data_IF_728640378372
#
_entry.id   IF_728640378372
#
_cell.length_a   1.000
_cell.length_b   1.000
_cell.length_c   1.000
_cell.angle_alpha   90.00
_cell.angle_beta   90.00
_cell.angle_gamma   90.00
#
_symmetry.space_group_name_H-M   'P 1'
#
loop_
_entity.id
_entity.type
_entity.pdbx_description
1 polymer ?
#
# COMPACT_ATOMS: atom_id res chain seq x y z
N UNK A 1 -35.99 16.61 19.98
CA UNK A 1 -34.92 16.09 20.08
C UNK A 1 -35.02 14.55 19.49
N UNK A 2 -35.55 14.27 20.37
CA UNK A 2 -36.27 12.74 20.30
C UNK A 2 -36.42 12.37 18.41
N UNK A 3 -37.28 13.14 18.08
CA UNK A 3 -37.76 12.89 16.23
C UNK A 3 -36.45 12.75 15.59
N UNK A 4 -35.78 13.73 15.91
CA UNK A 4 -34.69 14.23 14.60
C UNK A 4 -33.75 12.82 14.69
N UNK A 5 -32.87 12.41 15.87
CA UNK A 5 -32.73 11.50 16.15
C UNK A 5 -32.92 9.95 15.96
N UNK A 6 -34.34 9.81 15.49
CA UNK A 6 -35.20 8.80 15.46
C UNK A 6 -34.34 8.98 13.57
N UNK A 7 -35.23 9.98 13.51
CA UNK A 7 -35.01 10.48 11.98
C UNK A 7 -33.61 9.67 11.17
N UNK A 8 -32.73 10.41 11.79
CA UNK A 8 -31.27 9.62 10.94
C UNK A 8 -30.85 8.66 11.16
N UNK A 9 -31.58 7.59 12.06
CA UNK A 9 -31.36 6.07 12.10
C UNK A 9 -31.79 5.82 11.29
N UNK A 10 -33.41 5.93 11.06
CA UNK A 10 -34.14 5.38 9.92
C UNK A 10 -33.58 5.71 8.71
N UNK A 11 -32.93 6.48 8.50
CA UNK A 11 -32.39 7.32 7.03
C UNK A 11 -30.98 6.21 6.94
N UNK A 12 -30.37 5.99 7.86
CA UNK A 12 -29.29 5.38 7.86
C UNK A 12 -29.46 3.52 7.74
N UNK A 13 -30.75 2.98 8.46
CA UNK A 13 -31.43 1.93 7.98
C UNK A 13 -32.38 1.39 6.28
N UNK A 14 -32.66 3.17 6.07
CA UNK A 14 -32.96 3.06 4.46
C UNK A 14 -31.86 3.03 3.83
N UNK A 15 -31.02 3.52 4.12
CA UNK A 15 -29.78 3.87 3.36
C UNK A 15 -29.25 2.41 2.75
N UNK A 16 -29.16 1.75 4.06
CA UNK A 16 -28.27 -0.24 4.03
C UNK A 16 -29.49 -0.91 3.33
N UNK A 17 -30.78 -0.77 3.44
CA UNK A 17 -31.71 -1.48 3.08
C UNK A 17 -31.88 -1.56 1.33
N UNK A 18 -30.95 -0.10 0.85
CA UNK A 18 -30.93 -0.10 -0.91
C UNK A 18 -29.27 -0.76 -1.14
N UNK A 19 -28.89 -0.48 -0.41
CA UNK A 19 -27.32 -0.76 -0.59
C UNK A 19 -27.38 -2.64 -0.85
N UNK A 20 -28.31 -3.56 0.24
CA UNK A 20 -28.69 -4.34 0.49
C UNK A 20 -29.55 -5.33 -1.05
N UNK A 21 -30.57 -4.41 -1.52
CA UNK A 21 -31.21 -4.30 -2.32
C UNK A 21 -30.57 -4.56 -4.01
N UNK A 22 -29.16 -3.53 -3.90
CA UNK A 22 -28.77 -3.29 -5.31
C UNK A 22 -27.97 -4.77 -4.91
N UNK A 23 -27.01 -5.07 -4.21
CA UNK A 23 -26.03 -6.36 -3.75
C UNK A 23 -26.77 -7.62 -4.26
N UNK A 24 -27.90 -8.00 -4.14
CA UNK A 24 -29.18 -9.08 -4.27
C UNK A 24 -29.55 -8.84 -5.48
N UNK A 25 -29.32 -7.78 -6.64
CA UNK A 25 -29.92 -8.06 -7.79
C UNK A 25 -29.20 -8.32 -9.11
N UNK A 26 -29.85 -9.31 -10.00
CA UNK A 26 -29.35 -10.04 -10.88
C UNK A 26 -28.24 -9.20 -11.66
N UNK A 27 -27.58 -7.41 -11.22
CA UNK A 27 -27.20 -7.05 -12.59
C UNK A 27 -26.05 -7.04 -11.58
N UNK A 28 -25.24 -7.45 -10.88
CA UNK A 28 -24.12 -7.77 -10.06
C UNK A 28 -23.32 -8.46 -11.07
N UNK A 29 -21.81 -7.85 -11.66
CA UNK A 29 -20.80 -8.71 -12.01
C UNK A 29 -20.65 -9.90 -11.75
N UNK A 30 -20.53 -11.09 -12.79
CA UNK A 30 -20.41 -12.10 -11.94
C UNK A 30 -19.21 -12.49 -11.57
N UNK A 31 -17.73 -11.80 -11.98
CA UNK A 31 -16.63 -12.24 -11.54
C UNK A 31 -16.33 -11.68 -10.31
N UNK A 32 -17.21 -11.35 -9.94
CA UNK A 32 -16.86 -10.22 -7.99
C UNK A 32 -16.77 -11.68 -7.37
N UNK A 33 -15.05 -11.46 -6.59
CA UNK A 33 -15.38 -12.31 -5.26
C UNK A 33 -16.36 -12.99 -4.76
N UNK A 34 -17.14 -14.19 -4.59
CA UNK A 34 -18.04 -14.13 -4.25
C UNK A 34 -18.12 -14.01 -2.42
N UNK A 35 -17.33 -14.66 -2.12
CA UNK A 35 -16.98 -14.38 -0.78
C UNK A 35 -16.58 -13.39 -0.14
N UNK A 36 -16.08 -12.14 -0.82
CA UNK A 36 -16.34 -10.69 -0.73
C UNK A 36 -17.43 -9.97 -0.62
N UNK A 37 -18.74 -10.40 -1.72
CA UNK A 37 -20.16 -9.87 -1.98
C UNK A 37 -20.55 -10.17 -0.68
N UNK A 38 -20.21 -11.73 -0.20
CA UNK A 38 -21.43 -12.52 1.01
C UNK A 38 -20.72 -11.85 2.03
N UNK A 39 -19.49 -11.70 2.36
CA UNK A 39 -18.68 -10.70 3.60
C UNK A 39 -19.61 -9.29 3.78
N UNK A 40 -19.76 -8.52 2.12
CA UNK A 40 -20.45 -7.31 2.35
C UNK A 40 -21.70 -6.96 2.44
N UNK A 41 -22.37 -8.10 2.34
CA UNK A 41 -24.16 -8.45 2.52
C UNK A 41 -24.07 -8.79 4.09
N UNK A 42 -23.00 -9.22 4.54
CA UNK A 42 -23.39 -9.51 6.20
C UNK A 42 -22.93 -8.92 7.02
N UNK A 43 -21.85 -7.83 6.49
CA UNK A 43 -22.08 -6.36 7.37
C UNK A 43 -22.69 -5.56 7.34
N UNK A 44 -23.35 -5.52 6.05
CA UNK A 44 -24.29 -4.46 6.26
C UNK A 44 -25.81 -4.90 6.77
N UNK A 45 -26.21 -6.54 6.92
CA UNK A 45 -27.48 -7.22 7.47
C UNK A 45 -26.99 -6.84 9.44
N UNK A 46 -25.67 -7.16 9.67
CA UNK A 46 -25.22 -7.16 10.96
C UNK A 46 -25.46 -5.38 11.48
N UNK A 47 -25.03 -4.48 10.43
CA UNK A 47 -25.05 -2.95 10.90
C UNK A 47 -26.69 -2.64 11.18
N UNK A 48 -27.32 -3.34 10.27
CA UNK A 48 -28.92 -2.66 10.41
C UNK A 48 -29.48 -3.37 11.19
N UNK A 49 -29.11 -4.58 11.58
CA UNK A 49 -29.65 -5.38 12.92
C UNK A 49 -29.37 -4.81 14.73
N UNK A 50 -28.11 -3.91 14.10
CA UNK A 50 -27.60 -3.37 15.26
C UNK A 50 -28.55 -1.50 15.51
N UNK A 51 -28.25 -1.36 14.06
CA UNK A 51 -29.73 0.06 14.37
C UNK A 51 -31.07 -0.31 14.36
N UNK A 52 -31.68 -1.47 14.05
CA UNK A 52 -33.18 -1.78 14.35
C UNK A 52 -33.49 -1.95 15.68
N UNK A 53 -32.60 -2.53 16.36
CA UNK A 53 -32.62 -2.88 17.86
C UNK A 53 -32.49 -1.70 18.90
N UNK A 54 -31.42 -0.75 17.92
CA UNK A 54 -32.00 0.41 19.00
C UNK A 54 -33.14 1.16 18.82
N UNK A 55 -34.15 1.24 17.03
CA UNK A 55 -34.76 1.87 16.54
C UNK A 55 -36.33 1.24 17.62
N UNK A 56 -36.05 0.26 18.28
CA UNK A 56 -37.45 -0.40 18.84
C UNK A 56 -36.81 -0.05 20.31
N UNK A 57 -38.82 0.18 21.03
CA UNK A 57 -38.88 1.04 21.74
C UNK A 57 -37.60 0.78 23.10
N UNK A 58 -36.98 2.21 23.81
CA UNK A 58 -36.60 1.84 24.95
C UNK A 58 -35.11 3.10 24.79
N UNK A 59 -34.29 2.98 24.76
CA UNK A 59 -32.81 3.51 24.30
C UNK A 59 -32.87 5.12 23.62
N UNK A 60 -33.74 5.29 22.40
CA UNK A 60 -34.31 6.43 21.89
C UNK A 60 -35.34 7.64 21.85
N UNK A 61 -35.91 6.97 22.73
CA UNK A 61 -37.25 7.62 23.87
C UNK A 61 -36.78 8.34 24.88
N UNK A 62 -35.64 8.46 24.88
CA UNK A 62 -35.00 8.72 26.59
C UNK A 62 -34.24 10.20 26.28
N UNK A 63 -34.75 11.22 26.91
CA UNK A 63 -34.13 12.48 26.26
C UNK A 63 -32.39 12.98 27.35
N UNK A 64 -32.53 12.15 28.26
CA UNK A 64 -31.39 12.30 28.51
C UNK A 64 -29.96 11.53 28.40
N UNK A 65 -30.27 10.32 27.17
CA UNK A 65 -29.27 10.23 26.77
C UNK A 65 -29.54 10.39 25.12
N UNK A 66 -29.80 11.57 24.89
CA UNK A 66 -29.62 12.69 23.32
C UNK A 66 -27.93 12.73 22.82
N UNK A 67 -27.51 12.90 23.75
CA UNK A 67 -26.35 13.01 23.58
C UNK A 67 -25.21 11.92 23.29
N UNK A 68 -25.31 10.48 23.75
CA UNK A 68 -24.84 9.10 24.00
C UNK A 68 -25.48 8.50 22.66
N UNK A 69 -26.78 8.87 22.20
CA UNK A 69 -27.55 8.25 21.01
C UNK A 69 -26.76 8.99 19.95
N UNK A 70 -26.58 10.56 19.74
CA UNK A 70 -25.91 11.25 18.61
C UNK A 70 -24.00 10.63 18.72
N UNK A 71 -23.45 10.00 19.70
CA UNK A 71 -22.02 9.40 19.57
C UNK A 71 -22.31 8.30 18.73
N UNK A 72 -23.30 7.43 19.14
CA UNK A 72 -23.63 5.94 18.60
C UNK A 72 -23.89 6.15 17.34
N UNK A 73 -24.49 7.09 16.94
CA UNK A 73 -24.96 7.24 15.40
C UNK A 73 -23.86 7.45 14.36
N UNK A 74 -22.94 8.17 15.05
CA UNK A 74 -21.63 8.85 14.45
C UNK A 74 -20.73 7.45 14.26
N UNK A 75 -20.49 6.54 15.30
CA UNK A 75 -20.28 5.32 15.03
C UNK A 75 -20.64 4.16 14.37
N UNK A 76 -21.85 4.36 14.22
CA UNK A 76 -22.33 3.14 12.87
C UNK A 76 -22.64 4.06 11.38
N UNK A 77 -22.87 5.44 11.10
CA UNK A 77 -22.07 6.48 10.13
C UNK A 77 -20.67 5.80 9.66
N UNK A 78 -19.87 5.88 10.60
CA UNK A 78 -18.49 5.32 10.31
C UNK A 78 -18.41 4.38 9.52
N UNK A 79 -19.29 3.06 10.24
CA UNK A 79 -18.96 2.19 9.88
C UNK A 79 -19.75 1.75 8.41
N UNK A 80 -20.43 2.47 8.30
CA UNK A 80 -21.43 2.13 7.18
C UNK A 80 -20.80 3.31 5.91
N UNK A 81 -20.05 4.06 6.22
CA UNK A 81 -19.30 4.84 5.08
C UNK A 81 -18.10 3.98 4.74
N UNK A 82 -17.79 3.00 5.98
CA UNK A 82 -16.07 2.33 5.47
C UNK A 82 -16.55 1.01 4.09
N UNK A 83 -17.86 0.58 4.96
CA UNK A 83 -18.33 -0.33 4.25
C UNK A 83 -18.93 0.04 2.45
N UNK A 84 -19.62 1.13 2.45
CA UNK A 84 -20.45 1.88 1.36
C UNK A 84 -18.80 2.52 0.15
N UNK A 85 -17.94 3.16 0.92
CA UNK A 85 -16.63 3.06 0.33
C UNK A 85 -15.80 2.35 -0.07
N UNK A 86 -15.50 0.63 0.67
CA UNK A 86 -14.36 0.22 0.17
C UNK A 86 -14.93 -1.00 0.38
N UNK A 87 -16.20 -1.55 0.18
CA UNK A 87 -16.95 -2.59 -0.34
C UNK A 87 -18.21 -2.54 -1.68
N UNK A 88 -19.33 -1.96 -0.72
CA UNK A 88 -20.48 -1.65 -1.76
C UNK A 88 -19.75 -1.04 -3.31
N UNK A 89 -19.25 0.19 -3.12
CA UNK A 89 -18.87 1.12 -4.49
C UNK A 89 -17.78 -0.12 -5.36
N UNK A 90 -17.40 -1.04 -4.47
CA UNK A 90 -16.10 -1.58 -5.00
C UNK A 90 -16.91 -3.11 -5.82
N UNK A 91 -18.02 -3.73 -5.25
CA UNK A 91 -18.79 -4.44 -6.13
C UNK A 91 -19.74 -3.67 -7.20
N UNK A 92 -20.35 -2.60 -7.07
CA UNK A 92 -21.16 -2.45 -7.87
C UNK A 92 -20.72 -1.56 -9.05
N UNK A 93 -19.29 -0.96 -8.34
CA UNK A 93 -18.52 -0.66 -10.34
C UNK A 93 -17.31 -1.42 -10.70
N UNK A 94 -17.84 -2.87 -10.11
CA UNK A 94 -16.77 -4.00 -10.28
C UNK A 94 -16.87 -4.24 -12.54
N UNK A 95 -15.98 -4.14 -13.10
CA UNK A 95 -16.04 -3.63 -14.12
C UNK A 95 -15.05 -4.45 -15.04
N UNK A 96 -14.46 -3.61 -16.13
CA UNK A 96 -13.37 -4.93 -17.37
C UNK A 96 -12.02 -4.44 -16.47
N UNK A 97 -11.83 -2.89 -16.08
CA UNK A 97 -10.46 -3.09 -15.20
C UNK A 97 -9.83 -3.96 -14.26
N UNK A 98 -11.60 -4.22 -13.10
CA UNK A 98 -11.04 -4.75 -11.97
C UNK A 98 -11.29 -6.50 -12.57
N UNK A 99 -12.09 -6.97 -13.99
CA UNK A 99 -11.15 -7.98 -14.07
C UNK A 99 -9.98 -8.50 -14.68
N UNK A 100 -9.34 -7.31 -15.45
CA UNK A 100 -8.03 -7.45 -16.15
C UNK A 100 -7.09 -7.79 -15.04
N UNK A 101 -7.28 -6.71 -13.82
CA UNK A 101 -6.53 -6.97 -12.32
C UNK A 101 -6.63 -8.18 -11.94
N UNK A 102 -7.88 -8.72 -11.44
CA UNK A 102 -7.95 -10.09 -10.95
C UNK A 102 -7.41 -11.25 -11.88
N UNK A 103 -7.23 -10.99 -13.21
CA UNK A 103 -6.14 -11.79 -13.83
C UNK A 103 -5.04 -12.17 -14.06
N UNK A 104 -4.73 -10.57 -13.67
CA UNK A 104 -3.12 -10.42 -12.86
C UNK A 104 -2.75 -10.66 -12.10
N UNK A 105 -3.62 -10.21 -11.08
CA UNK A 105 -3.44 -10.65 -9.51
C UNK A 105 -3.31 -12.03 -9.64
N UNK A 106 -4.03 -13.07 -9.93
CA UNK A 106 -3.79 -14.09 -9.60
C UNK A 106 -2.70 -14.84 -10.42
N UNK A 107 -2.46 -14.22 -11.53
CA UNK A 107 -0.64 -14.38 -12.00
C UNK A 107 0.20 -14.52 -11.33
N UNK A 108 0.11 -13.08 -10.94
CA UNK A 108 1.30 -12.55 -9.92
C UNK A 108 1.61 -13.44 -8.90
N UNK A 109 0.17 -13.96 -8.03
CA UNK A 109 0.17 -14.68 -6.67
C UNK A 109 0.78 -16.03 -7.09
N UNK A 110 1.03 -16.70 -8.30
CA UNK A 110 1.12 -17.96 -8.93
C UNK A 110 2.35 -17.92 -8.70
N UNK A 111 2.94 -16.79 -9.58
CA UNK A 111 4.54 -16.08 -10.20
C UNK A 111 5.25 -16.48 -8.39
N UNK A 112 4.71 -15.41 -7.64
CA UNK A 112 5.61 -15.32 -6.53
C UNK A 112 5.21 -16.04 -5.54
N UNK A 113 4.38 -17.36 -5.53
CA UNK A 113 4.11 -18.50 -4.43
C UNK A 113 3.18 -17.73 -3.29
N UNK A 114 2.69 -16.71 -3.11
CA UNK A 114 1.67 -16.05 -2.18
C UNK A 114 0.66 -17.08 -2.10
N UNK A 115 0.46 -17.93 -0.46
CA UNK A 115 -0.28 -18.29 -0.43
C UNK A 115 -1.75 -17.25 0.29
N UNK A 116 -1.56 -16.19 0.22
CA UNK A 116 -2.70 -15.47 0.89
C UNK A 116 -3.59 -15.58 -0.22
N UNK A 117 -4.80 -14.83 0.70
CA UNK A 117 -5.88 -14.34 -0.17
C UNK A 117 -5.39 -13.16 -1.35
N UNK A 118 -5.97 -13.72 -2.52
CA UNK A 118 -5.56 -12.38 -3.77
C UNK A 118 -6.76 -11.05 -3.22
N UNK A 119 -6.21 -10.02 -2.83
CA UNK A 119 -6.94 -8.77 -3.37
C UNK A 119 -7.68 -8.45 -3.99
N UNK A 120 -9.36 -7.89 -3.64
CA UNK A 120 -9.88 -7.39 -4.92
C UNK A 120 -8.78 -6.10 -5.56
N UNK A 121 -8.71 -5.72 -6.63
CA UNK A 121 -7.65 -4.28 -7.08
C UNK A 121 -9.00 -3.53 -7.86
N UNK A 122 -9.25 -1.95 -7.42
CA UNK A 122 -10.10 -1.62 -7.72
C UNK A 122 -9.58 -0.33 -8.65
N UNK A 123 -10.28 -0.05 -9.59
CA UNK A 123 -9.74 1.76 -9.90
C UNK A 123 -10.63 2.58 -9.76
N UNK A 124 -11.89 2.26 -8.08
CA UNK A 124 -12.15 3.60 -8.31
C UNK A 124 -11.44 4.05 -6.84
N UNK A 125 -10.56 4.97 -7.68
CA UNK A 125 -9.47 5.64 -7.04
C UNK A 125 -10.10 6.98 -6.49
N UNK A 126 -10.96 6.93 -5.16
CA UNK A 126 -11.51 8.12 -4.71
C UNK A 126 -10.98 8.90 -3.84
N UNK A 127 -9.22 8.56 -4.27
CA UNK A 127 -8.11 9.71 -3.53
C UNK A 127 -7.59 10.66 -4.59
N UNK A 128 -6.84 11.66 -3.39
CA UNK A 128 -5.15 12.15 -4.11
C UNK A 128 -4.40 11.59 -4.46
N UNK A 129 -4.49 10.00 -3.86
CA UNK A 129 -3.70 9.07 -3.70
C UNK A 129 -3.56 8.06 -4.93
N UNK A 130 -2.41 8.38 -5.41
CA UNK A 130 -1.62 7.33 -6.40
C UNK A 130 -2.30 5.85 -6.68
N UNK A 131 -1.90 4.68 -5.57
CA UNK A 131 -1.48 3.96 -4.84
C UNK A 131 -2.06 3.78 -3.66
N UNK A 132 -2.94 2.99 -3.36
CA UNK A 132 -2.94 2.56 -1.79
C UNK A 132 -3.46 0.97 -1.62
N UNK A 133 -3.45 0.46 -0.26
CA UNK A 133 -3.67 -0.55 0.09
C UNK A 133 -5.02 -0.52 1.26
N UNK A 134 -5.37 -1.30 1.62
CA UNK A 134 -6.60 -1.30 2.75
C UNK A 134 -6.76 -3.00 3.28
N UNK A 135 -5.69 -3.33 3.83
CA UNK A 135 -5.08 -4.95 4.22
C UNK A 135 -6.66 -5.46 5.24
N UNK A 136 -7.13 -4.57 5.84
CA UNK A 136 -8.70 -4.87 6.69
C UNK A 136 -9.60 -5.57 5.99
N UNK A 137 -9.70 -4.49 4.25
CA UNK A 137 -10.80 -5.17 3.73
C UNK A 137 -9.86 -6.15 2.56
N UNK A 138 -8.56 -6.36 2.51
CA UNK A 138 -7.93 -7.35 1.51
C UNK A 138 -8.44 -6.41 -0.57
N UNK A 139 -8.08 -5.33 -0.33
CA UNK A 139 -8.08 -3.96 -1.16
C UNK A 139 -6.67 -3.52 -1.39
N UNK A 140 -6.70 -3.29 -3.07
CA UNK A 140 -5.69 -2.06 -3.16
C UNK A 140 -6.54 -1.67 -4.36
N UNK A 141 -6.46 0.02 -4.23
CA UNK A 141 -7.38 0.77 -4.82
C UNK A 141 -5.73 1.16 -5.85
N UNK A 142 -6.34 1.58 -7.44
CA UNK A 142 -5.09 2.18 -8.60
C UNK A 142 -5.98 3.20 -9.29
N UNK A 143 -5.03 4.08 -9.48
CA UNK A 143 -5.85 5.04 -10.29
C UNK A 143 -6.49 4.47 -11.98
N UNK A 144 -7.46 5.72 -12.31
CA UNK A 144 -8.28 4.51 -13.45
C UNK A 144 -7.38 4.89 -14.57
N UNK A 145 -7.68 3.74 -15.20
CA UNK A 145 -6.67 3.98 -16.61
C UNK A 145 -5.31 3.02 -16.39
N UNK A 146 -4.69 2.64 -15.25
CA UNK A 146 -3.64 1.97 -15.04
C UNK A 146 -3.47 0.15 -15.28
N UNK A 147 -4.76 -0.03 -15.86
CA UNK A 147 -4.81 -1.21 -17.05
C UNK A 147 -4.32 -1.69 -17.63
N UNK A 148 -3.73 0.01 -18.39
CA UNK A 148 -2.87 0.32 -19.41
C UNK A 148 -1.66 0.96 -19.66
N UNK A 149 -0.82 0.85 -18.04
CA UNK A 149 0.48 1.34 -18.23
C UNK A 149 1.08 0.70 -17.52
N UNK A 150 2.62 -0.18 -18.28
CA UNK A 150 3.61 -1.35 -17.34
C UNK A 150 4.45 -0.60 -16.44
N UNK A 151 4.81 0.68 -16.99
CA UNK A 151 5.79 1.30 -16.28
C UNK A 151 5.40 1.70 -14.49
N UNK A 152 4.46 1.88 -14.51
CA UNK A 152 3.45 2.34 -13.23
C UNK A 152 3.18 0.71 -12.28
N UNK A 153 3.32 -0.30 -12.43
CA UNK A 153 2.38 -1.30 -12.26
C UNK A 153 3.87 -2.26 -10.79
N UNK A 154 4.98 -1.78 -10.89
CA UNK A 154 5.57 -2.26 -9.83
C UNK A 154 5.27 -1.85 -8.75
N UNK A 155 4.47 -0.28 -8.48
CA UNK A 155 4.06 -0.24 -7.23
C UNK A 155 2.80 -1.07 -6.87
N UNK A 156 2.09 -1.76 -7.55
CA UNK A 156 1.33 -2.75 -6.88
C UNK A 156 1.96 -3.27 -6.38
N UNK A 157 3.27 -3.81 -6.60
CA UNK A 157 3.96 -4.72 -5.57
C UNK A 157 4.07 -4.41 -4.38
N UNK A 158 4.16 -2.92 -4.34
CA UNK A 158 4.21 -2.24 -3.07
C UNK A 158 2.93 -2.30 -2.22
N UNK A 159 1.89 -2.38 -2.96
CA UNK A 159 0.89 -2.27 -2.07
C UNK A 159 0.58 -3.63 -1.95
N UNK A 160 1.24 -4.59 -2.65
CA UNK A 160 0.90 -6.30 -2.28
C UNK A 160 1.87 -6.11 -1.34
N UNK A 161 3.08 -5.45 -0.73
CA UNK A 161 3.51 -5.82 0.35
C UNK A 161 3.41 -5.46 1.61
N UNK A 162 2.22 -4.28 1.59
CA UNK A 162 1.27 -3.95 2.95
C UNK A 162 0.15 -5.35 3.12
N UNK A 163 -0.28 -5.88 2.65
CA UNK A 163 -1.44 -7.55 2.91
C UNK A 163 -0.52 -8.29 3.24
N UNK A 164 1.19 -8.63 2.47
CA UNK A 164 2.17 -9.38 2.98
C UNK A 164 2.68 -8.89 4.29
N UNK A 165 3.31 -7.78 4.38
CA UNK A 165 3.40 -7.32 6.20
C UNK A 165 2.41 -7.64 6.70
N UNK A 166 1.13 -7.18 6.59
CA UNK A 166 -0.26 -7.28 7.84
C UNK A 166 0.04 -8.46 8.03
N UNK A 167 0.50 -9.98 7.58
CA UNK A 167 0.01 -10.92 7.71
C UNK A 167 1.20 -11.70 8.24
N UNK A 168 2.25 -11.47 8.04
CA UNK A 168 3.65 -12.13 8.66
C UNK A 168 4.15 -10.90 9.05
N UNK A 169 4.31 -9.97 9.46
CA UNK A 169 5.19 -9.16 10.12
C UNK A 169 6.16 -9.52 11.14
N UNK A 170 6.03 -10.42 12.09
CA UNK A 170 7.25 -10.80 12.64
C UNK A 170 8.32 -12.03 12.11
N UNK A 171 8.21 -12.12 10.83
CA UNK A 171 9.12 -12.91 10.09
C UNK A 171 9.83 -11.50 9.02
N UNK A 172 9.39 -10.50 9.30
CA UNK A 172 9.80 -9.55 7.89
C UNK A 172 10.61 -8.18 8.89
N UNK A 173 9.97 -7.81 10.14
CA UNK A 173 10.75 -7.36 10.91
C UNK A 173 11.84 -7.76 11.39
N UNK A 174 11.68 -9.09 11.91
CA UNK A 174 12.89 -9.62 12.72
C UNK A 174 12.89 -8.79 13.74
N UNK A 175 14.08 -8.45 14.31
CA UNK A 175 14.66 -8.09 15.63
C UNK A 175 15.02 -6.41 15.36
N UNK A 176 14.58 -6.21 14.41
CA UNK A 176 14.78 -4.06 13.99
C UNK A 176 13.84 -3.47 14.88
N UNK A 177 13.34 -3.48 15.73
CA UNK A 177 12.43 -2.69 16.81
C UNK A 177 12.85 -2.18 17.66
N UNK A 178 14.04 -3.74 18.45
CA UNK A 178 15.29 -3.91 19.23
C UNK A 178 16.00 -2.86 18.82
N UNK A 179 16.42 -2.68 17.74
CA UNK A 179 18.23 -2.28 17.12
C UNK A 179 17.28 -0.31 17.16
N UNK A 180 15.87 -0.16 16.64
CA UNK A 180 15.65 1.38 16.56
C UNK A 180 15.76 1.89 18.13
N UNK A 181 15.33 1.02 18.57
CA UNK A 181 15.29 1.37 19.80
C UNK A 181 16.44 2.00 20.83
N UNK A 182 17.37 1.37 20.89
CA UNK A 182 18.94 1.03 20.94
C UNK A 182 19.68 2.23 20.54
N UNK A 183 19.16 2.66 19.18
CA UNK A 183 20.30 3.69 18.28
C UNK A 183 19.78 5.01 18.89
N UNK A 184 18.15 5.37 19.03
CA UNK A 184 17.59 6.48 19.13
C UNK A 184 17.57 6.37 20.83
N UNK A 185 17.73 5.62 22.21
CA UNK A 185 18.15 5.72 23.28
C UNK A 185 19.66 6.16 23.34
N UNK A 186 20.54 5.80 22.23
CA UNK A 186 21.65 6.02 22.53
C UNK A 186 21.97 7.73 22.08
N UNK A 187 21.04 8.16 21.00
CA UNK A 187 21.11 9.71 20.69
C UNK A 187 20.61 10.28 21.60
N UNK A 188 19.79 9.89 21.87
CA UNK A 188 19.34 10.89 23.47
C UNK A 188 20.18 10.63 24.33
N UNK A 189 20.80 9.92 24.73
CA UNK A 189 21.78 9.74 25.97
C UNK A 189 22.79 11.01 25.36
N UNK A 190 23.45 10.78 24.17
CA UNK A 190 24.27 11.45 24.18
C UNK A 190 24.10 12.92 23.57
N UNK A 191 22.84 13.35 23.46
CA UNK A 191 22.71 14.74 23.99
C UNK A 191 23.03 15.30 25.34
N UNK A 192 22.59 14.62 26.38
CA UNK A 192 23.38 15.29 27.66
C UNK A 192 24.81 15.05 27.97
N UNK A 193 25.21 13.44 27.45
CA UNK A 193 26.94 13.68 27.61
C UNK A 193 28.05 14.60 26.53
N UNK A 194 27.08 14.78 25.50
CA UNK A 194 28.06 15.55 25.19
C UNK A 194 27.85 17.58 24.69
N UNK A 195 26.89 17.57 25.62
CA UNK A 195 26.20 19.23 25.52
C UNK A 195 25.54 19.56 24.58
N UNK A 196 24.99 18.67 23.82
CA UNK A 196 23.96 18.98 22.63
C UNK A 196 23.02 19.97 23.15
N UNK A 197 22.04 20.58 22.03
CA UNK A 197 20.80 21.24 21.73
C UNK A 197 19.65 20.14 22.48
N UNK A 198 19.24 20.87 23.48
CA UNK A 198 18.27 19.76 24.27
C UNK A 198 17.10 19.65 23.23
N UNK A 199 16.62 20.49 22.50
CA UNK A 199 15.51 20.38 21.80
C UNK A 199 15.75 18.78 20.54
N UNK A 200 17.09 18.40 20.37
CA UNK A 200 17.34 16.75 20.07
C UNK A 200 16.87 15.88 20.32
N UNK A 201 16.83 16.03 21.57
CA UNK A 201 15.49 15.04 22.58
C UNK A 201 14.28 14.86 21.96
N UNK A 202 13.22 15.87 21.77
CA UNK A 202 12.12 15.64 21.58
C UNK A 202 12.05 15.01 20.20
N UNK A 203 13.32 16.07 19.06
CA UNK A 203 12.93 15.68 17.73
C UNK A 203 13.41 14.07 17.85
N UNK A 204 14.58 13.49 18.57
CA UNK A 204 15.25 11.71 18.43
C UNK A 204 13.34 11.05 18.92
N UNK A 205 13.03 11.56 20.23
CA UNK A 205 11.77 10.76 20.41
C UNK A 205 10.31 10.70 19.16
N UNK A 206 10.40 11.81 18.68
CA UNK A 206 9.27 12.03 17.48
C UNK A 206 9.32 11.02 16.28
N UNK A 207 10.83 11.03 15.97
CA UNK A 207 11.70 10.34 15.21
C UNK A 207 11.49 8.33 15.15
N UNK A 208 12.17 8.33 16.72
CA UNK A 208 11.80 7.03 16.81
C UNK A 208 10.47 6.86 16.68
N UNK A 209 9.58 7.33 16.83
CA UNK A 209 8.22 6.68 17.02
C UNK A 209 7.50 7.09 15.78
N UNK A 210 8.19 7.56 14.35
CA UNK A 210 7.46 7.23 13.05
C UNK A 210 8.04 6.26 12.99
N UNK A 211 9.87 5.92 12.91
CA UNK A 211 10.15 4.25 12.80
C UNK A 211 9.36 3.39 13.27
N UNK A 212 8.59 3.14 14.42
CA UNK A 212 7.88 2.15 15.00
C UNK A 212 6.10 1.97 14.51
N UNK A 213 6.01 3.31 14.63
CA UNK A 213 4.09 3.28 13.80
C UNK A 213 4.12 3.20 12.37
N UNK A 214 5.03 3.24 11.45
CA UNK A 214 4.61 3.37 10.14
C UNK A 214 6.02 3.08 9.43
N UNK A 215 6.69 3.68 9.49
CA UNK A 215 8.54 4.10 8.61
C UNK A 215 8.81 2.11 8.26
N UNK A 216 8.73 1.57 9.18
CA UNK A 216 9.22 -0.05 9.20
C UNK A 216 8.59 -0.78 8.33
N UNK A 217 6.67 -0.54 8.39
CA UNK A 217 5.83 -1.13 7.22
C UNK A 217 6.01 -0.32 6.15
N UNK A 218 6.51 0.42 5.59
CA UNK A 218 6.91 1.49 4.09
C UNK A 218 8.09 0.98 3.66
N UNK A 219 9.23 0.82 4.36
CA UNK A 219 10.34 0.22 3.79
C UNK A 219 10.53 -1.51 3.27
N UNK A 220 9.60 -1.85 4.53
CA UNK A 220 9.45 -3.35 4.09
C UNK A 220 8.68 -3.80 2.85
N UNK A 221 7.39 -2.83 2.49
CA UNK A 221 6.88 -3.42 1.45
C UNK A 221 8.16 -2.91 -0.16
N UNK A 222 9.02 -1.28 0.11
CA UNK A 222 9.61 -1.41 -1.13
C UNK A 222 10.30 -2.08 -0.53
N UNK A 223 11.06 -2.75 0.17
CA UNK A 223 11.97 -4.54 0.38
C UNK A 223 11.36 -5.57 -0.62
N UNK A 224 9.93 -5.70 -0.06
CA UNK A 224 9.33 -7.04 -0.50
C UNK A 224 8.76 -6.72 -2.30
N UNK A 225 8.43 -5.17 -2.98
CA UNK A 225 8.16 -4.84 -3.88
C UNK A 225 9.65 -4.91 -4.75
N UNK A 226 10.85 -4.55 -4.44
CA UNK A 226 12.16 -5.20 -4.81
C UNK A 226 12.27 -6.55 -4.85
N UNK A 227 12.15 -7.30 -4.17
CA UNK A 227 12.67 -8.92 -3.81
C UNK A 227 11.71 -9.35 -5.07
N UNK A 228 10.48 -9.07 -5.21
CA UNK A 228 9.96 -9.94 -6.62
C UNK A 228 9.48 -9.30 -7.60
N UNK A 229 10.26 -7.91 -7.74
CA UNK A 229 10.19 -7.49 -9.42
C UNK A 229 11.40 -7.27 -9.64
N UNK A 230 12.66 -7.37 -8.75
CA UNK A 230 13.63 -6.88 -9.15
C UNK A 230 13.75 -4.87 -9.71
N UNK A 231 14.52 -4.98 -10.89
CA UNK A 231 15.17 -3.55 -10.91
C UNK A 231 14.09 -2.44 -11.37
N UNK A 232 13.15 -3.12 -11.94
CA UNK A 232 11.34 -1.61 -12.73
C UNK A 232 10.98 -1.67 -11.64
N UNK A 233 11.15 -1.85 -10.16
CA UNK A 233 10.54 -0.99 -9.05
C UNK A 233 11.12 0.00 -8.32
N UNK A 234 12.75 0.12 -8.75
CA UNK A 234 13.98 1.38 -8.68
C UNK A 234 13.35 2.21 -9.33
N UNK A 235 13.09 2.08 -10.83
CA UNK A 235 12.95 2.80 -11.77
C UNK A 235 11.42 3.34 -11.71
N UNK A 236 10.53 2.56 -11.31
CA UNK A 236 9.47 3.00 -10.82
C UNK A 236 9.37 4.22 -9.80
N UNK A 237 9.83 3.88 -8.45
CA UNK A 237 9.92 4.75 -7.33
C UNK A 237 10.79 5.98 -7.66
N UNK A 238 11.58 6.16 -8.73
CA UNK A 238 12.47 6.56 -9.22
C UNK A 238 11.19 7.87 -10.23
N UNK A 239 10.49 7.33 -11.15
CA UNK A 239 9.82 7.85 -11.64
C UNK A 239 8.51 8.48 -10.68
N UNK A 240 7.82 7.89 -10.26
CA UNK A 240 6.67 8.34 -8.75
C UNK A 240 7.91 9.35 -8.01
N UNK A 241 9.10 9.67 -7.06
CA UNK A 241 9.67 10.98 -7.17
C UNK A 241 9.52 11.84 -7.75
N UNK A 242 9.73 11.99 -9.03
CA UNK A 242 9.98 12.53 -9.87
C UNK A 242 8.59 13.58 -9.82
N UNK A 243 7.35 13.11 -10.20
CA UNK A 243 6.34 13.14 -10.19
C UNK A 243 5.30 13.90 -8.52
N UNK A 244 5.58 13.45 -7.76
CA UNK A 244 5.55 14.04 -6.06
C UNK A 244 5.91 14.65 -5.98
N UNK A 245 7.90 14.55 -5.57
CA UNK A 245 8.56 15.29 -4.39
C UNK A 245 9.61 15.81 -4.92
N UNK A 246 10.09 15.84 -6.38
CA UNK A 246 10.78 16.05 -6.94
C UNK A 246 11.42 17.24 -7.51
N UNK A 247 10.17 18.37 -6.96
CA UNK A 247 10.87 19.71 -6.48
C UNK A 247 11.54 20.25 -5.73
N UNK A 248 11.28 19.93 -4.65
CA UNK A 248 11.80 20.05 -3.50
C UNK A 248 11.36 19.34 -1.70
N UNK A 249 11.09 18.18 -2.31
CA UNK A 249 10.80 17.42 -1.18
C UNK A 249 11.55 15.84 -1.04
N UNK A 250 12.07 15.60 -1.46
CA UNK A 250 12.79 14.55 -1.90
C UNK A 250 13.71 13.84 -0.35
N UNK A 251 13.97 14.63 0.37
CA UNK A 251 13.99 14.71 1.59
C UNK A 251 13.30 14.55 2.83
N UNK A 252 12.20 15.12 2.30
CA UNK A 252 11.01 15.05 3.48
C UNK A 252 10.30 13.95 3.67
N UNK A 253 10.71 14.34 5.53
CA UNK A 253 9.71 12.92 5.85
C UNK A 253 7.83 13.19 6.48
N UNK A 254 7.49 12.22 6.33
CA UNK A 254 6.10 12.83 7.46
C UNK A 254 6.06 11.57 8.42
N UNK A 255 5.02 11.80 9.37
CA UNK A 255 4.72 10.56 10.50
C UNK A 255 4.13 9.49 9.71
N UNK A 256 3.47 9.32 8.78
CA UNK A 256 3.55 8.19 7.96
C UNK A 256 4.43 7.70 7.19
N UNK A 257 5.40 8.62 6.29
CA UNK A 257 6.26 7.85 5.33
C UNK A 257 7.63 8.52 5.61
N UNK A 258 8.34 7.39 5.13
CA UNK A 258 10.00 8.02 5.48
C UNK A 258 10.50 8.99 3.81
N UNK A 259 11.11 9.36 4.16
CA UNK A 259 11.64 10.74 2.61
C UNK A 259 11.73 9.68 1.31
N UNK A 260 11.31 9.92 0.49
CA UNK A 260 11.59 9.39 -0.84
C UNK A 260 13.47 8.92 -1.54
N UNK A 261 14.34 9.83 -0.46
CA UNK A 261 15.63 9.17 -0.68
C UNK A 261 16.01 7.88 0.29
N UNK A 262 15.46 8.16 1.57
CA UNK A 262 16.11 6.80 2.40
C UNK A 262 15.18 5.61 1.54
N UNK A 263 14.23 5.77 1.68
CA UNK A 263 13.37 4.59 0.51
C UNK A 263 14.40 3.72 -0.57
N UNK A 264 14.61 4.78 -1.69
CA UNK A 264 15.52 4.64 -2.50
C UNK A 264 16.88 4.13 -2.46
N UNK A 265 17.12 4.78 -1.55
CA UNK A 265 18.54 4.24 -0.94
C UNK A 265 18.79 2.95 -0.30
N UNK A 266 17.55 2.09 0.47
CA UNK A 266 16.71 0.75 0.71
C UNK A 266 16.94 -0.37 -0.06
N UNK A 267 16.04 0.50 -1.11
CA UNK A 267 16.22 -0.22 -2.20
C UNK A 267 17.24 -0.35 -3.08
N UNK A 268 18.28 -0.02 -3.44
CA UNK A 268 19.60 0.12 -4.06
C UNK A 268 20.47 -1.24 -3.36
N UNK A 269 20.36 -1.09 -1.87
CA UNK A 269 20.77 -1.87 -1.02
C UNK A 269 19.84 -3.66 -1.19
N UNK A 270 18.80 -3.64 -1.54
CA UNK A 270 18.08 -4.63 -1.90
C UNK A 270 18.62 -5.61 -3.22
N UNK A 271 18.79 -4.32 -4.15
CA UNK A 271 19.23 -4.63 -5.19
C UNK A 271 20.28 -5.71 -5.49
N UNK A 272 20.94 -4.64 -5.07
CA UNK A 272 22.82 -5.51 -4.51
C UNK A 272 22.61 -6.89 -3.35
N UNK A 273 21.45 -6.83 -2.93
CA UNK A 273 21.72 -8.49 -1.91
C UNK A 273 20.93 -9.13 -3.07
N UNK A 274 19.94 -8.96 -4.08
CA UNK A 274 19.55 -9.94 -5.12
C UNK A 274 20.61 -9.93 -6.03
N UNK A 275 21.81 -9.54 -6.01
CA UNK A 275 22.74 -9.70 -7.08
C UNK A 275 22.55 -8.66 -8.60
N UNK A 276 21.83 -7.60 -8.13
CA UNK A 276 21.75 -7.22 -9.63
C UNK A 276 22.35 -5.64 -9.48
N UNK A 277 23.51 -6.05 -9.94
CA UNK A 277 25.09 -5.10 -9.68
C UNK A 277 24.89 -4.37 -10.75
N UNK A 278 24.69 -4.74 -12.28
CA UNK A 278 24.50 -4.12 -13.39
C UNK A 278 23.59 -2.89 -13.60
N UNK A 279 22.63 -3.72 -13.20
CA UNK A 279 20.96 -2.44 -13.35
C UNK A 279 21.26 -1.21 -12.43
N UNK A 280 21.95 -2.08 -11.10
CA UNK A 280 21.78 -1.05 -9.92
C UNK A 280 22.85 -0.14 -10.03
N UNK A 281 23.97 -0.08 -11.40
CA UNK A 281 24.81 0.71 -11.42
C UNK A 281 23.97 1.85 -12.44
N UNK A 282 23.48 1.82 -12.94
CA UNK A 282 22.33 2.77 -13.75
C UNK A 282 21.31 3.67 -13.23
N UNK A 283 21.00 2.91 -12.60
CA UNK A 283 19.69 3.56 -11.70
C UNK A 283 20.50 4.52 -10.84
N UNK A 284 21.54 4.10 -10.20
CA UNK A 284 22.22 4.81 -8.85
C UNK A 284 22.63 5.88 -9.83
N UNK A 285 23.77 6.15 -10.83
CA UNK A 285 23.91 7.50 -11.72
C UNK A 285 22.56 7.91 -12.25
N UNK A 286 21.26 7.71 -12.56
CA UNK A 286 20.22 8.41 -13.24
C UNK A 286 19.69 9.08 -12.00
N UNK A 287 19.45 8.33 -10.57
CA UNK A 287 19.39 8.70 -9.49
C UNK A 287 19.97 10.03 -8.93
N UNK A 288 21.15 10.10 -9.11
CA UNK A 288 22.32 11.25 -9.00
C UNK A 288 22.00 12.06 -9.71
N UNK A 289 21.78 11.80 -11.09
CA UNK A 289 21.79 13.38 -11.70
C UNK A 289 20.44 13.75 -11.52
N UNK A 290 19.25 12.97 -11.38
CA UNK A 290 18.29 13.39 -10.74
C UNK A 290 18.04 14.29 -9.67
N UNK A 291 18.67 13.53 -9.11
CA UNK A 291 19.22 14.79 -7.59
C UNK A 291 19.94 16.13 -7.87
N UNK A 292 20.77 15.86 -9.09
CA UNK A 292 21.74 16.65 -9.53
C UNK A 292 20.68 18.11 -9.64
N UNK A 293 19.99 17.70 -10.37
CA UNK A 293 19.35 18.37 -11.27
C UNK A 293 17.88 19.07 -10.76
N UNK A 294 17.72 18.53 -9.33
CA UNK A 294 16.73 19.04 -8.82
C UNK A 294 16.61 19.92 -7.40
N UNK A 295 16.26 21.17 -6.93
CA UNK A 295 16.50 21.55 -5.82
C UNK A 295 16.02 21.12 -4.30
N UNK A 296 16.99 20.12 -4.05
CA UNK A 296 16.60 19.23 -2.83
C UNK A 296 17.33 19.73 -1.51
N UNK A 297 17.15 20.70 -0.59
CA UNK A 297 18.02 20.52 0.61
C UNK A 297 18.29 19.61 1.36
N UNK A 298 19.25 19.21 2.17
CA UNK A 298 19.33 18.09 2.76
C UNK A 298 18.67 19.13 4.04
N UNK A 299 18.05 18.66 4.73
CA UNK A 299 17.36 18.97 6.49
C UNK A 299 18.36 18.13 7.38
N UNK A 300 18.59 19.70 8.61
CA UNK A 300 19.45 18.81 9.44
C UNK A 300 19.38 18.01 10.27
N UNK A 301 20.38 17.17 10.93
CA UNK A 301 20.23 16.14 11.19
C UNK A 301 19.83 14.55 10.60
N UNK A 302 19.53 14.69 8.81
CA UNK A 302 18.81 14.14 8.14
C UNK A 302 19.81 12.23 8.64
N UNK A 303 20.52 12.40 8.22
CA UNK A 303 21.48 10.86 8.76
C UNK A 303 20.96 10.62 10.11
N UNK A 304 20.94 10.97 11.30
CA UNK A 304 20.36 10.74 12.39
C UNK A 304 19.37 10.15 12.61
N UNK A 305 18.01 10.87 11.28
CA UNK A 305 16.70 10.08 11.00
C UNK A 305 16.43 9.05 10.08
N UNK A 306 17.75 8.58 9.53
CA UNK A 306 17.50 7.50 8.48
C UNK A 306 18.63 6.93 8.36
N UNK A 307 19.87 6.51 9.07
CA UNK A 307 20.22 5.76 9.68
C UNK A 307 20.88 4.32 8.66
N UNK A 308 21.98 4.66 7.78
CA UNK A 308 22.30 3.17 6.87
C UNK A 308 22.15 1.83 7.98
N UNK A 309 22.48 1.64 8.93
CA UNK A 309 22.48 0.80 8.84
C UNK A 309 21.44 -0.03 9.93
N UNK A 310 20.41 0.75 10.16
CA UNK A 310 18.62 0.76 10.46
C UNK A 310 17.76 0.00 9.15
N UNK A 311 18.67 0.54 8.02
CA UNK A 311 17.80 0.41 6.48
C UNK A 311 18.20 -0.42 5.88
N UNK A 312 19.91 -1.11 6.39
CA UNK A 312 20.04 -2.12 5.72
C UNK A 312 20.11 -3.78 6.79
N UNK A 313 19.63 -3.44 8.04
CA UNK A 313 19.39 -4.46 9.11
C UNK A 313 17.91 -4.78 8.72
N UNK A 314 17.07 -3.84 8.31
CA UNK A 314 15.83 -3.87 8.06
C UNK A 314 15.56 -5.05 6.79
N UNK A 315 16.12 -4.09 5.39
CA UNK A 315 16.21 -5.11 4.46
C UNK A 315 16.68 -6.31 4.25
N UNK A 316 17.70 -6.48 5.27
CA UNK A 316 18.24 -8.27 5.61
C UNK A 316 17.07 -9.04 6.20
N UNK A 317 16.41 -8.70 7.06
CA UNK A 317 15.17 -9.18 7.84
C UNK A 317 13.79 -9.51 7.06
N UNK A 318 13.64 -8.08 5.88
CA UNK A 318 12.66 -8.69 5.00
C UNK A 318 13.10 -9.66 4.15
N UNK A 319 14.61 -9.74 3.29
CA UNK A 319 14.88 -10.72 2.43
C UNK A 319 14.89 -11.90 2.91
N UNK A 320 15.37 -11.85 4.36
CA UNK A 320 15.57 -13.43 5.17
C UNK A 320 13.78 -13.34 5.23
N UNK A 321 13.04 -12.88 5.79
CA UNK A 321 11.71 -13.06 5.89
C UNK A 321 10.94 -13.66 4.88
N UNK A 322 11.12 -12.61 3.84
CA UNK A 322 10.52 -13.54 2.31
C UNK A 322 10.90 -15.12 1.88
N UNK A 323 12.09 -15.43 2.37
CA UNK A 323 12.50 -16.96 1.93
C UNK A 323 12.00 -17.63 2.80
N UNK A 324 11.88 -17.00 4.49
CA UNK A 324 10.75 -17.87 5.42
C UNK A 324 9.80 -18.21 4.64
N UNK A 325 8.75 -17.18 4.33
CA UNK A 325 7.63 -17.62 4.19
C UNK A 325 7.41 -18.21 2.36
N UNK A 326 8.36 -18.29 2.06
CA UNK A 326 8.37 -19.30 0.51
C UNK A 326 7.94 -18.19 -0.32
N UNK A 327 8.57 -16.81 -0.22
CA UNK A 327 8.15 -15.79 -1.68
C UNK A 327 9.19 -15.84 -2.30
N UNK A 328 8.36 -16.15 -4.04
CA UNK A 328 9.78 -16.66 -4.95
C UNK A 328 10.29 -15.29 -5.52
N UNK A 329 11.52 -15.28 -5.08
CA UNK A 329 12.34 -14.09 -5.52
C UNK A 329 12.41 -13.72 -7.59
N UNK A 330 12.36 -12.51 -7.79
CA UNK A 330 12.35 -12.61 -9.18
C UNK A 330 13.12 -13.13 -10.02
N UNK A 331 14.69 -13.39 -9.81
CA UNK A 331 15.32 -14.56 -10.77
C UNK A 331 14.40 -15.64 -10.42
N UNK A 332 14.12 -16.33 -9.54
CA UNK A 332 13.62 -17.74 -9.71
C UNK A 332 12.24 -17.45 -10.30
N UNK A 333 11.36 -16.57 -10.10
CA UNK A 333 10.13 -16.74 -11.05
C UNK A 333 10.33 -16.20 -12.35
N UNK A 334 11.63 -15.59 -13.35
CA UNK A 334 11.87 -16.20 -14.23
C UNK A 334 12.43 -17.30 -14.79
N UNK A 335 13.55 -18.47 -14.03
CA UNK A 335 13.50 -19.73 -14.14
C UNK A 335 12.77 -20.55 -14.07
N UNK A 336 11.27 -20.02 -13.44
CA UNK A 336 10.16 -21.57 -13.27
C UNK A 336 9.17 -21.32 -14.28
N UNK A 337 9.17 -19.36 -14.71
CA UNK A 337 7.90 -19.40 -15.66
C UNK A 337 8.43 -19.34 -17.02
N UNK A 338 9.60 -18.42 -17.13
CA UNK A 338 10.36 -17.90 -18.40
C UNK A 338 9.59 -16.39 -18.50
N UNK A 339 8.77 -16.10 -18.77
CA UNK A 339 8.21 -14.94 -19.02
C UNK A 339 7.23 -14.33 -17.89
N UNK A 340 7.65 -14.30 -16.22
CA UNK A 340 6.40 -13.83 -15.47
C UNK A 340 6.50 -12.55 -15.71
N UNK A 341 5.30 -11.77 -15.24
CA UNK A 341 4.70 -10.41 -15.17
C UNK A 341 5.80 -9.88 -14.76
N UNK A 342 6.41 -9.72 -13.23
CA UNK A 342 7.75 -9.17 -13.08
C UNK A 342 8.99 -9.18 -14.28
N UNK A 343 9.21 -9.60 -15.00
CA UNK A 343 10.31 -9.70 -16.55
C UNK A 343 9.53 -8.64 -16.98
N UNK A 344 7.96 -9.10 -17.32
CA UNK A 344 7.44 -7.99 -18.48
C UNK A 344 7.86 -6.47 -18.42
N UNK A 345 7.71 -6.52 -16.84
CA UNK A 345 7.64 -4.93 -16.22
C UNK A 345 8.91 -4.49 -15.96
N UNK A 346 10.24 -5.47 -16.09
CA UNK A 346 11.39 -5.35 -16.36
C UNK A 346 11.94 -4.90 -17.93
N UNK A 347 11.10 -5.44 -18.53
CA UNK A 347 11.31 -5.61 -20.17
C UNK A 347 10.50 -4.11 -20.65
N UNK A 348 9.68 -3.75 -20.34
CA UNK A 348 9.15 -2.55 -19.98
C UNK A 348 9.91 -0.98 -20.10
N UNK A 349 10.99 -1.33 -18.71
CA UNK A 349 12.35 -0.41 -18.79
C UNK A 349 12.95 -0.22 -19.90
N UNK A 350 13.27 -1.10 -19.88
CA UNK A 350 14.27 -1.57 -20.87
C UNK A 350 14.16 -1.09 -22.70
N UNK A 351 12.78 -1.02 -22.93
CA UNK A 351 11.82 -1.16 -24.47
C UNK A 351 11.88 0.34 -24.01
N UNK A 352 11.47 1.12 -23.37
CA UNK A 352 11.14 2.45 -22.88
C UNK A 352 12.28 3.16 -23.18
N UNK A 353 13.57 2.73 -22.53
CA UNK A 353 14.92 3.09 -22.97
C UNK A 353 15.67 2.73 -24.56
N UNK A 354 15.44 1.55 -24.50
CA UNK A 354 16.17 1.18 -26.10
C UNK A 354 14.95 1.81 -27.58
N UNK A 355 13.93 2.30 -26.97
CA UNK A 355 12.90 2.11 -28.26
C UNK A 355 11.78 2.95 -27.89
N UNK A 356 12.28 4.08 -27.64
CA UNK A 356 10.85 5.19 -26.81
C UNK A 356 9.59 5.33 -27.92
N UNK A 357 10.23 5.25 -29.73
CA UNK A 357 9.50 5.46 -30.20
C UNK A 357 8.51 4.60 -30.31
N UNK A 358 8.44 3.66 -30.34
CA UNK A 358 7.70 2.33 -30.31
C UNK A 358 7.21 1.65 -29.41
N UNK A 359 7.48 1.98 -28.26
CA UNK A 359 7.31 1.85 -26.53
C UNK A 359 5.76 1.09 -26.35
N UNK A 360 5.11 2.84 -27.16
CA UNK A 360 4.03 2.44 -26.92
C UNK A 360 3.04 1.68 -27.53
N UNK A 361 3.26 1.21 -28.95
CA UNK A 361 2.52 -0.33 -29.46
C UNK A 361 3.73 -1.74 -29.04
N UNK A 362 4.18 -1.59 -28.18
CA UNK A 362 5.20 -2.73 -27.36
C UNK A 362 4.06 -2.80 -26.18
N UNK A 363 3.99 -1.68 -25.84
CA UNK A 363 3.47 -1.74 -23.64
C UNK A 363 1.56 -2.32 -24.40
N UNK A 364 1.35 -1.44 -25.25
CA UNK A 364 0.09 -2.51 -25.76
C UNK A 364 -0.46 -4.07 -26.28
N UNK A 365 1.07 -4.54 -26.89
CA UNK A 365 0.79 -5.58 -27.12
C UNK A 365 0.71 -6.67 -25.80
N UNK A 366 2.21 -5.56 -24.93
CA UNK A 366 2.05 -7.07 -23.54
C UNK A 366 0.76 -6.82 -22.78
N UNK A 367 0.42 -5.80 -22.62
CA UNK A 367 -1.03 -5.45 -21.99
C UNK A 367 -2.00 -6.65 -22.47
N UNK A 368 -2.38 -6.69 -23.69
CA UNK A 368 -3.25 -7.86 -24.08
C UNK A 368 -2.51 -9.30 -23.91
N UNK A 369 -1.09 -9.66 -23.76
CA UNK A 369 -0.53 -10.99 -23.49
C UNK A 369 -0.98 -11.05 -22.01
N UNK A 370 -0.77 -10.01 -21.43
CA UNK A 370 -1.24 -9.97 -19.91
C UNK A 370 -2.87 -10.26 -19.35
N UNK A 371 -3.23 -9.77 -20.33
CA UNK A 371 -5.14 -9.54 -20.26
C UNK A 371 -5.77 -10.74 -21.00
N UNK A 372 -5.30 -11.39 -21.67
CA UNK A 372 -5.52 -12.83 -22.70
C UNK A 372 -4.97 -13.85 -22.43
N UNK A 373 -4.21 -14.00 -21.91
CA UNK A 373 -3.67 -15.72 -21.24
C UNK A 373 -4.83 -16.42 -20.17
N UNK A 374 -5.80 -16.71 -21.20
CA UNK A 374 -6.10 -18.28 -20.92
C UNK A 374 -5.81 -19.34 -21.14
#
# INVERSE_FOLDING_TARGET
>A
MIPFIKGIFYDQSNRITKMLSDLTSSGINKEIDKTFLDKTVQMLEELNVDIQQLLNPGDLDVDVLANYNIIRYNTFHERLLMIELFRYLVIINYDTPEEYFKKKINRIYEEINCLQKQPIVTTISNSENYYWALPTYDIIAVPTGEERNLLNLPDLYHEMGHLIYNQYEPYLKGTIETNINQYYDDEIQRVDAEDRDPKLKPFFREKKSAWINGWVMEFACDFIATYLVGPAYAWTNLKLTTLSSGKDRIYADSPSHPSDESRMRGIFFMLKLMGHTAELTDIEESWKEFLAASNNPIPPNYNYIFHQSIIEQLAKNVFDGCQTIDLRIYNDQIVKFGNPISKILNDAWNELFNNPDNFHAWEEERIKEIGGLL
#
